data_IF_786714981310
#
_entry.id   IF_786714981310
#
_cell.length_a   1.000
_cell.length_b   1.000
_cell.length_c   1.000
_cell.angle_alpha   90.00
_cell.angle_beta   90.00
_cell.angle_gamma   90.00
#
_symmetry.space_group_name_H-M   'P 1'
#
loop_
_entity.id
_entity.type
_entity.pdbx_description
1 polymer ?
#
# COMPACT_ATOMS: atom_id res chain seq x y z
N UNK A 1 13.42 -5.21 -19.43
CA UNK A 1 13.06 -5.99 -18.26
C UNK A 1 11.94 -6.34 -18.44
N UNK A 2 11.68 -7.60 -17.98
CA UNK A 2 10.87 -9.02 -18.48
C UNK A 2 9.59 -8.48 -17.57
N UNK A 3 8.85 -9.55 -17.30
CA UNK A 3 7.82 -9.74 -16.80
C UNK A 3 8.12 -10.61 -15.67
N UNK A 4 9.14 -11.33 -16.00
CA UNK A 4 9.58 -12.36 -14.53
C UNK A 4 10.15 -11.23 -13.66
N UNK A 5 10.86 -10.01 -14.25
CA UNK A 5 11.55 -9.55 -13.37
C UNK A 5 10.44 -8.45 -12.00
N UNK A 6 9.47 -7.85 -13.04
CA UNK A 6 8.58 -7.32 -12.28
C UNK A 6 7.64 -8.28 -11.18
N UNK A 7 7.13 -9.55 -11.76
CA UNK A 7 7.38 -10.61 -11.08
C UNK A 7 7.63 -10.70 -9.49
N UNK A 8 9.06 -10.91 -9.77
CA UNK A 8 9.91 -10.61 -8.75
C UNK A 8 9.96 -9.51 -7.49
N UNK A 9 9.64 -8.34 -8.32
CA UNK A 9 9.64 -7.29 -7.06
C UNK A 9 7.85 -7.35 -6.73
N UNK A 10 7.03 -8.06 -7.09
CA UNK A 10 6.05 -7.64 -6.90
C UNK A 10 5.77 -8.63 -5.72
N UNK A 11 6.23 -9.98 -5.96
CA UNK A 11 6.46 -10.89 -4.81
C UNK A 11 7.25 -10.07 -3.31
N UNK A 12 8.41 -9.37 -3.17
CA UNK A 12 8.49 -8.50 -2.52
C UNK A 12 7.24 -8.04 -0.99
N UNK A 13 6.25 -7.72 -1.97
CA UNK A 13 5.16 -7.04 -0.82
C UNK A 13 4.83 -8.27 -0.28
N UNK A 14 4.57 -8.36 1.17
CA UNK A 14 4.32 -9.58 1.60
C UNK A 14 2.70 -9.88 1.32
N UNK A 15 1.85 -9.18 1.27
CA UNK A 15 0.21 -9.07 1.04
C UNK A 15 0.42 -9.43 -0.31
N UNK A 16 0.85 -9.11 -1.39
CA UNK A 16 0.44 -9.63 -2.77
C UNK A 16 1.73 -10.89 -3.02
N UNK A 17 2.68 -11.20 -2.30
CA UNK A 17 3.65 -12.72 -2.54
C UNK A 17 2.06 -13.76 -2.02
N UNK A 18 1.23 -13.15 -0.91
CA UNK A 18 0.36 -15.01 -0.25
C UNK A 18 -0.50 -15.04 -1.49
N UNK A 19 -0.82 -13.94 -2.58
CA UNK A 19 -2.40 -14.72 -3.75
C UNK A 19 -1.45 -15.67 -4.47
N UNK A 20 -0.33 -16.07 -4.65
CA UNK A 20 0.37 -16.60 -5.52
C UNK A 20 1.35 -16.54 -6.68
N UNK A 21 1.82 -17.33 -7.54
CA UNK A 21 2.53 -16.50 -8.79
C UNK A 21 1.80 -16.39 -9.72
N UNK A 22 0.85 -17.43 -10.16
CA UNK A 22 -0.08 -17.24 -11.28
C UNK A 22 -1.15 -16.33 -10.88
N UNK A 23 -1.41 -15.37 -9.80
CA UNK A 23 -2.01 -14.60 -9.53
C UNK A 23 -1.25 -13.14 -10.02
N UNK A 24 -0.32 -13.39 -9.44
CA UNK A 24 0.96 -12.62 -9.73
C UNK A 24 1.20 -12.10 -11.07
N UNK A 25 1.41 -13.16 -12.67
CA UNK A 25 1.93 -13.31 -13.30
C UNK A 25 0.67 -12.34 -14.05
N UNK A 26 -1.06 -12.20 -13.58
CA UNK A 26 -2.01 -11.59 -14.40
C UNK A 26 -1.28 -9.69 -14.17
N UNK A 27 -1.24 -9.33 -13.05
CA UNK A 27 -1.20 -8.46 -12.61
C UNK A 27 0.27 -7.77 -13.28
N UNK A 28 1.69 -8.92 -13.57
CA UNK A 28 2.76 -8.51 -14.09
C UNK A 28 2.24 -7.94 -15.80
N UNK A 29 1.23 -8.73 -15.89
CA UNK A 29 1.28 -8.62 -17.29
C UNK A 29 -0.09 -7.16 -17.75
N UNK A 30 -0.76 -7.36 -16.91
CA UNK A 30 -1.32 -5.91 -17.57
C UNK A 30 -1.42 -4.93 -16.27
N UNK A 31 -0.34 -4.69 -15.33
CA UNK A 31 0.58 -3.65 -14.41
C UNK A 31 1.49 -2.68 -15.86
N UNK A 32 1.05 -1.40 -15.43
CA UNK A 32 2.38 0.02 -15.98
C UNK A 32 3.73 0.06 -15.37
N UNK A 33 4.81 0.14 -15.77
CA UNK A 33 5.70 0.84 -15.32
C UNK A 33 5.86 2.17 -15.38
N UNK A 34 6.10 3.18 -14.44
CA UNK A 34 6.14 4.25 -14.71
C UNK A 34 7.20 5.21 -13.71
N UNK A 35 7.71 5.96 -14.54
CA UNK A 35 9.16 6.67 -14.28
C UNK A 35 8.67 7.70 -13.52
N UNK A 36 9.11 8.05 -12.59
CA UNK A 36 8.96 9.10 -11.47
C UNK A 36 10.16 10.07 -11.33
N UNK A 37 10.48 11.19 -11.78
CA UNK A 37 11.54 12.21 -11.83
C UNK A 37 11.63 12.68 -10.15
N UNK A 38 12.82 12.41 -9.68
CA UNK A 38 12.90 13.21 -8.80
C UNK A 38 12.28 14.39 -7.98
N UNK A 39 11.92 14.93 -6.79
CA UNK A 39 10.89 16.06 -6.31
C UNK A 39 8.90 15.69 -7.34
N UNK A 40 8.71 14.71 -8.21
CA UNK A 40 7.81 14.24 -8.81
C UNK A 40 7.08 14.04 -7.57
N UNK A 41 5.73 14.51 -7.88
CA UNK A 41 4.71 13.83 -6.94
C UNK A 41 4.01 12.84 -7.70
N UNK A 42 4.11 11.41 -7.30
CA UNK A 42 3.39 10.82 -7.77
C UNK A 42 1.58 10.55 -7.72
N UNK A 43 1.38 10.68 -6.23
CA UNK A 43 -0.35 11.39 -6.17
C UNK A 43 -0.33 11.89 -4.83
N UNK A 44 -0.99 12.65 -4.23
CA UNK A 44 -1.52 13.73 -3.84
C UNK A 44 -2.33 13.14 -2.50
N UNK A 45 -2.06 13.72 -1.08
CA UNK A 45 -3.64 13.49 -0.18
C UNK A 45 -4.70 14.19 -0.34
N UNK A 46 -5.64 13.55 -0.22
CA UNK A 46 -7.08 13.94 -0.97
C UNK A 46 -8.08 13.43 -2.17
N UNK A 47 -6.64 13.37 -3.09
CA UNK A 47 -7.14 12.77 -4.81
C UNK A 47 -7.77 11.64 -4.45
N UNK A 48 -8.76 11.27 -5.31
CA UNK A 48 -9.22 10.07 -5.82
C UNK A 48 -8.30 8.86 -5.83
N UNK A 49 -8.29 7.71 -5.57
CA UNK A 49 -7.27 6.92 -5.67
C UNK A 49 -7.77 5.17 -6.27
N UNK A 50 -7.31 5.00 -7.17
CA UNK A 50 -8.23 4.37 -8.37
C UNK A 50 -6.64 3.11 -8.57
N UNK A 51 -5.83 2.93 -7.89
CA UNK A 51 -4.58 2.16 -8.36
C UNK A 51 -3.55 2.18 -7.10
N UNK A 52 -2.67 1.00 -6.90
CA UNK A 52 -1.55 0.87 -6.12
C UNK A 52 -0.11 1.20 -6.86
N UNK A 53 0.60 1.38 -6.07
CA UNK A 53 2.31 1.34 -6.66
C UNK A 53 2.83 0.58 -5.81
N UNK A 54 3.87 -0.26 -6.51
CA UNK A 54 5.21 -1.12 -6.15
C UNK A 54 6.28 -0.32 -6.56
N UNK A 55 7.09 -0.28 -5.80
CA UNK A 55 8.08 0.80 -6.02
C UNK A 55 9.46 -0.38 -6.30
N UNK A 56 10.27 -0.02 -8.13
CA UNK A 56 10.63 -0.91 -7.99
C UNK A 56 12.15 -0.17 -8.19
N UNK A 57 12.33 1.00 -7.88
CA UNK A 57 13.83 1.40 -8.08
C UNK A 57 13.66 3.29 -7.63
N UNK A 58 14.34 3.07 -6.96
CA UNK A 58 14.31 4.89 -6.28
C UNK A 58 13.38 4.60 -4.72
N UNK A 59 13.21 5.80 -4.13
CA UNK A 59 12.30 6.08 -2.88
C UNK A 59 11.32 7.09 -3.12
N UNK A 60 10.49 7.20 -1.90
CA UNK A 60 9.55 8.20 -1.95
C UNK A 60 9.60 8.55 -0.54
N UNK A 61 9.09 9.43 -0.44
CA UNK A 61 8.07 10.48 1.08
C UNK A 61 7.52 10.40 1.07
N UNK A 62 6.65 9.59 2.30
CA UNK A 62 4.98 9.57 2.17
C UNK A 62 5.21 10.28 3.30
N UNK A 63 3.86 11.36 2.81
CA UNK A 63 3.69 12.37 3.85
C UNK A 63 2.23 12.22 4.34
N UNK A 64 2.00 11.78 5.54
CA UNK A 64 -0.02 11.74 5.90
C UNK A 64 -0.13 13.24 6.65
N UNK A 65 -1.38 13.19 6.38
CA UNK A 65 -2.53 14.23 7.09
C UNK A 65 -3.20 13.93 8.32
N UNK A 66 -2.47 14.77 9.50
CA UNK A 66 -1.61 16.15 9.24
C UNK A 66 -0.66 15.60 9.48
N UNK A 67 0.59 16.94 8.97
CA UNK A 67 1.72 16.58 8.65
C UNK A 67 2.81 15.97 9.51
N UNK A 68 2.12 16.53 11.01
CA UNK A 68 2.68 16.59 12.44
C UNK A 68 3.11 15.30 12.91
N UNK A 69 2.66 14.25 12.15
CA UNK A 69 2.52 13.12 12.41
C UNK A 69 4.34 12.43 11.39
N UNK A 70 5.25 13.36 10.31
CA UNK A 70 5.68 13.19 10.50
C UNK A 70 5.99 11.94 8.68
N UNK A 71 6.90 11.80 8.14
CA UNK A 71 6.80 11.44 7.23
C UNK A 71 7.97 10.12 7.46
N UNK A 72 7.49 9.26 6.12
CA UNK A 72 8.08 7.33 6.29
C UNK A 72 8.79 7.63 4.78
N UNK A 73 9.84 6.93 4.63
CA UNK A 73 10.85 6.82 3.07
C UNK A 73 10.14 5.33 2.88
N UNK A 74 9.49 4.98 1.70
CA UNK A 74 9.33 3.62 0.80
C UNK A 74 10.39 3.70 -0.26
N UNK A 75 10.80 2.81 0.41
CA UNK A 75 12.14 2.08 -0.73
C UNK A 75 11.70 0.83 -1.86
N UNK A 76 12.72 0.18 -2.36
CA UNK A 76 11.74 -0.92 -3.37
C UNK A 76 11.17 -1.97 -2.69
N UNK A 77 10.59 -2.74 -3.49
CA UNK A 77 9.57 -3.76 -2.54
C UNK A 77 8.29 -3.16 -1.82
N UNK A 78 8.10 -1.91 -1.64
CA UNK A 78 6.88 -1.21 -0.82
C UNK A 78 6.41 -1.34 -1.96
N UNK A 79 4.54 -1.45 -1.36
CA UNK A 79 3.53 -1.19 -2.32
C UNK A 79 2.86 0.27 -1.79
N UNK A 80 2.97 1.29 -2.39
CA UNK A 80 2.20 2.10 -1.62
C UNK A 80 0.52 2.54 -2.72
N UNK A 81 -0.61 2.40 -1.21
CA UNK A 81 -1.74 2.65 -1.78
C UNK A 81 -2.81 1.09 -1.69
N UNK A 82 -1.97 0.87 -1.10
CA UNK A 82 -2.66 -0.77 -1.03
C UNK A 82 -4.77 -0.71 -0.98
N UNK A 83 -4.65 -0.06 0.07
CA UNK A 83 -6.61 -0.18 0.13
C UNK A 83 -6.89 0.43 -1.58
N UNK A 84 -6.79 1.62 -2.00
CA UNK A 84 -7.05 1.49 -3.28
C UNK A 84 -7.25 0.77 -4.59
N UNK A 85 -6.48 -0.60 -3.85
CA UNK A 85 -6.48 -1.16 -4.60
C UNK A 85 -8.20 -2.63 -4.66
N UNK A 86 -8.63 -2.55 -3.58
CA UNK A 86 -9.87 -2.96 -3.43
C UNK A 86 -11.37 -2.04 -3.35
N UNK A 87 -11.07 -1.13 -2.51
CA UNK A 87 -11.43 0.24 -2.23
C UNK A 87 -11.96 1.47 -2.77
N UNK A 88 -12.63 2.45 -2.85
CA UNK A 88 -12.45 3.75 -3.50
C UNK A 88 -12.12 4.09 -2.32
N UNK A 89 -11.20 4.90 -2.31
CA UNK A 89 -10.86 6.08 -1.21
C UNK A 89 -10.00 7.21 -1.91
N UNK A 90 -10.01 8.20 -1.08
CA UNK A 90 -9.15 9.24 -1.44
C UNK A 90 -7.51 8.99 -0.82
N UNK A 91 -6.48 9.15 -1.30
CA UNK A 91 -5.24 9.48 -1.08
C UNK A 91 -5.05 9.86 0.55
N UNK A 92 -4.50 9.02 1.47
CA UNK A 92 -4.30 9.33 3.24
C UNK A 92 -3.25 10.16 3.20
N UNK A 93 -2.28 10.22 2.19
CA UNK A 93 -0.99 10.46 2.06
C UNK A 93 -0.50 11.40 0.37
N UNK A 94 0.58 11.88 0.59
CA UNK A 94 1.44 12.54 -0.54
C UNK A 94 2.24 11.60 -0.78
N UNK A 95 2.54 11.13 -1.91
CA UNK A 95 3.97 10.45 -2.68
C UNK A 95 4.53 11.16 -3.01
N UNK A 96 5.85 11.46 -2.72
CA UNK A 96 7.03 12.34 -3.71
C UNK A 96 8.26 11.39 -3.78
N UNK A 97 8.67 11.46 -5.13
CA UNK A 97 9.88 10.76 -5.21
C UNK A 97 10.85 11.61 -4.30
N UNK A 98 12.00 10.69 -3.89
CA UNK A 98 13.39 11.36 -3.30
C UNK A 98 14.40 11.64 -3.99
N UNK A 99 14.33 10.54 -5.34
CA UNK A 99 15.23 10.68 -6.27
C UNK A 99 14.71 9.62 -7.58
N UNK A 100 15.16 9.90 -9.01
CA UNK A 100 15.06 9.11 -9.76
C UNK A 100 14.55 8.03 -9.56
N UNK A 101 13.14 7.53 -9.97
CA UNK A 101 11.80 5.92 -9.50
C UNK A 101 10.98 5.69 -10.55
N UNK A 102 11.18 4.42 -10.05
CA UNK A 102 10.27 3.76 -11.50
C UNK A 102 9.22 2.74 -10.02
N UNK A 103 8.24 2.65 -10.88
CA UNK A 103 6.82 2.74 -10.05
C UNK A 103 6.05 1.21 -11.05
N UNK A 104 5.64 0.23 -10.06
CA UNK A 104 4.55 -0.65 -11.33
C UNK A 104 3.40 -0.08 -10.68
N UNK A 105 2.62 0.52 -11.66
CA UNK A 105 1.54 0.52 -11.27
C UNK A 105 0.17 -0.36 -11.55
N UNK A 106 -0.69 -0.98 -10.36
CA UNK A 106 -1.45 -1.98 -10.56
C UNK A 106 -3.03 -1.11 -10.38
N UNK A 107 -3.67 -1.22 -11.45
CA UNK A 107 -5.10 -0.30 -11.30
C UNK A 107 -5.88 -1.43 -10.59
N UNK A 108 -7.16 -0.43 -9.92
CA UNK A 108 -8.13 -1.32 -8.94
C UNK A 108 -8.74 -2.04 -10.12
N UNK A 109 -8.96 -1.76 -11.24
CA UNK A 109 -10.08 -2.71 -12.07
C UNK A 109 -9.37 -3.78 -12.51
N UNK A 110 -7.76 -4.16 -12.73
CA UNK A 110 -6.84 -5.10 -13.19
C UNK A 110 -6.94 -5.89 -11.63
N UNK A 111 -6.88 -5.50 -10.55
CA UNK A 111 -6.59 -6.13 -9.26
C UNK A 111 -7.95 -6.69 -9.24
N UNK A 112 -8.92 -6.10 -9.45
CA UNK A 112 -10.23 -6.77 -9.27
C UNK A 112 -10.96 -7.86 -10.01
N UNK A 113 -10.23 -7.69 -11.28
CA UNK A 113 -10.04 -8.32 -12.32
C UNK A 113 -9.37 -10.01 -12.30
N UNK A 114 -8.46 -9.70 -11.55
CA UNK A 114 -7.14 -11.12 -11.29
C UNK A 114 -8.05 -11.89 -10.00
N UNK A 115 -8.74 -11.02 -9.05
CA UNK A 115 -9.40 -11.66 -8.15
C UNK A 115 -10.16 -12.47 -8.67
N UNK A 116 -10.96 -11.53 -9.29
CA UNK A 116 -12.08 -12.80 -9.91
C UNK A 116 -12.18 -14.17 -10.69
N UNK A 117 -10.86 -14.09 -11.33
CA UNK A 117 -9.99 -15.00 -11.75
C UNK A 117 -9.35 -16.11 -11.03
N UNK A 118 -8.90 -15.87 -9.86
CA UNK A 118 -8.42 -16.50 -8.90
C UNK A 118 -9.10 -16.47 -7.31
N UNK A 119 -10.41 -16.82 -7.01
CA UNK A 119 -11.44 -17.00 -5.88
C UNK A 119 -9.97 -17.23 -4.83
N UNK A 120 -9.17 -18.14 -4.33
CA UNK A 120 -8.42 -18.59 -2.87
C UNK A 120 -7.43 -16.93 -2.88
N UNK A 121 -6.81 -16.64 -4.26
CA UNK A 121 -6.49 -15.64 -3.42
C UNK A 121 -7.10 -14.28 -2.77
N UNK A 122 -8.68 -14.12 -3.59
CA UNK A 122 -9.13 -13.58 -2.94
C UNK A 122 -9.86 -14.13 -1.43
N UNK A 123 -9.40 -15.27 -1.27
CA UNK A 123 -10.04 -15.38 0.08
C UNK A 123 -8.73 -15.15 1.27
N UNK A 124 -7.68 -15.26 0.75
CA UNK A 124 -6.12 -15.09 0.99
C UNK A 124 -6.24 -13.07 1.48
N UNK A 125 -6.57 -12.66 0.52
CA UNK A 125 -6.50 -11.43 0.60
C UNK A 125 -6.85 -10.32 1.44
N UNK A 126 -8.59 -10.97 1.95
CA UNK A 126 -9.61 -10.60 2.39
C UNK A 126 -9.37 -10.85 4.20
N UNK A 127 -8.63 -12.47 4.41
CA UNK A 127 -8.62 -12.56 5.35
C UNK A 127 -7.57 -11.44 6.45
N UNK A 128 -6.15 -11.45 5.27
CA UNK A 128 -5.21 -10.75 5.10
C UNK A 128 -5.38 -9.18 5.80
N UNK A 129 -6.38 -8.41 5.23
CA UNK A 129 -6.69 -7.09 5.26
C UNK A 129 -7.96 -7.09 6.78
N UNK A 130 -8.15 -7.90 6.64
CA UNK A 130 -9.63 -8.41 7.85
C UNK A 130 -8.39 -8.44 9.03
N UNK A 131 -7.19 -8.90 8.97
CA UNK A 131 -6.40 -8.95 10.21
C UNK A 131 -5.59 -8.35 10.37
N UNK A 132 -5.21 -6.84 9.54
CA UNK A 132 -4.59 -5.90 10.00
C UNK A 132 -6.09 -4.93 10.36
N UNK A 133 -6.90 -4.65 10.16
CA UNK A 133 -7.73 -3.92 10.68
C UNK A 133 -8.00 -4.54 11.69
N UNK A 134 -8.23 -5.30 12.14
CA UNK A 134 -8.54 -5.86 13.60
C UNK A 134 -7.05 -5.71 14.55
N UNK A 135 -5.95 -5.59 13.92
CA UNK A 135 -4.67 -5.49 14.98
C UNK A 135 -4.64 -3.97 15.24
N UNK A 136 -5.06 -3.21 14.00
CA UNK A 136 -4.77 -1.64 14.24
C UNK A 136 -5.70 -1.33 15.21
N UNK A 137 -7.46 -1.80 14.89
CA UNK A 137 -8.48 -1.68 16.26
C UNK A 137 -7.70 -1.78 17.52
N UNK A 138 -7.43 -2.82 17.48
CA UNK A 138 -6.26 -3.30 19.01
C UNK A 138 -5.85 -2.27 19.09
N UNK A 139 -4.66 -2.01 18.69
CA UNK A 139 -3.34 -0.89 18.76
C UNK A 139 -3.67 0.00 19.44
N UNK A 140 -5.46 0.74 18.61
CA UNK A 140 -5.61 2.06 19.30
C UNK A 140 -6.47 1.83 20.20
N UNK A 141 -6.83 0.41 20.75
CA UNK A 141 -7.58 0.52 22.12
C UNK A 141 -6.77 0.51 23.03
N UNK A 142 -5.42 -0.25 22.99
CA UNK A 142 -4.49 -0.24 23.76
C UNK A 142 -4.26 0.79 24.12
N UNK A 143 -3.84 1.82 23.13
CA UNK A 143 -3.19 3.15 22.88
C UNK A 143 -4.19 4.11 24.54
N UNK A 144 -5.63 3.90 23.82
CA UNK A 144 -6.59 4.65 24.12
C UNK A 144 -6.97 4.35 25.79
N UNK A 145 -6.66 2.88 26.04
CA UNK A 145 -6.14 2.44 27.38
C UNK A 145 -5.25 2.98 28.06
N UNK A 146 -4.51 3.23 27.78
CA UNK A 146 -3.20 3.98 27.94
C UNK A 146 -2.80 5.23 28.50
N UNK A 147 -3.75 5.85 27.78
CA UNK A 147 -3.76 7.25 27.41
C UNK A 147 -5.09 7.54 28.67
N UNK A 148 -6.34 6.86 29.33
CA UNK A 148 -7.23 6.99 30.27
C UNK A 148 -6.73 6.34 31.54
N UNK A 149 -5.34 5.82 31.50
CA UNK A 149 -5.24 5.46 32.58
C UNK A 149 -4.24 6.71 33.00
N UNK A 150 -3.60 6.92 32.48
CA UNK A 150 -1.98 8.15 32.73
C UNK A 150 -3.22 9.08 32.60
N UNK A 151 -4.21 9.54 32.54
CA UNK A 151 -5.24 10.50 32.52
C UNK A 151 -6.13 10.75 33.70
N UNK A 152 -6.57 9.51 34.28
CA UNK A 152 -6.82 9.42 35.49
C UNK A 152 -6.53 10.27 36.61
N UNK A 153 -6.46 10.95 37.44
CA UNK A 153 -6.01 11.60 38.28
C UNK A 153 -6.32 10.89 39.38
N UNK A 154 -5.38 10.83 40.18
CA UNK A 154 -5.21 10.07 41.11
C UNK A 154 -6.16 10.86 42.68
N UNK A 155 -7.14 10.34 42.45
CA UNK A 155 -8.27 10.75 43.10
C UNK A 155 -7.47 10.93 44.47
N UNK A 156 -7.67 12.01 45.03
CA UNK A 156 -7.15 12.10 46.50
C UNK A 156 -7.83 12.78 47.17
#
# INVERSE_FOLDING_TARGET
MGIEDDILFIERVPTLRALGRDALRILAIGAESRYVHKGEVLFTAGEPADSGYVVQEGSFQIEGQPKAVGAVIAGPGTLLGELALIYEIKRPATATALEPSTVIRISRSLFVKMLEGFPQAAHVLRDQIAARAQQALTEMADVRAALDTSQTPSAQ
#
